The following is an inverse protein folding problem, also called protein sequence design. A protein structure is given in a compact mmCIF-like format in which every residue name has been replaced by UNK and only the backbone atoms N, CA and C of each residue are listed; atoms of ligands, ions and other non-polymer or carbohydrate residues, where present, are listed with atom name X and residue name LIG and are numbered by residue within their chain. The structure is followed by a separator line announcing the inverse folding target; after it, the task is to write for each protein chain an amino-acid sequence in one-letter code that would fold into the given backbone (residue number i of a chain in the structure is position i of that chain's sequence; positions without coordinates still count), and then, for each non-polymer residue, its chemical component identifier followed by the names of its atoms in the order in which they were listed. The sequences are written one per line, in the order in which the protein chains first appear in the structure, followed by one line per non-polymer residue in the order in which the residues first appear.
data_IF_009252183569
#
_entry.id   IF_009252183569
#
_cell.length_a   1.000
_cell.length_b   1.000
_cell.length_c   1.000
_cell.angle_alpha   90.00
_cell.angle_beta   90.00
_cell.angle_gamma   90.00
#
_symmetry.space_group_name_H-M   'P 1'
#
loop_
_entity.id
_entity.type
_entity.pdbx_description
1 polymer ?
#
# COMPACT_ATOMS: atom_id res chain seq x y z
N UNK A 1 4.29 -26.88 -3.28
CA UNK A 1 4.54 -26.45 -1.81
C UNK A 1 6.18 -27.18 -2.03
N UNK A 2 5.91 -28.74 -2.33
CA UNK A 2 7.45 -29.58 -1.99
C UNK A 2 8.86 -28.79 -2.80
N UNK A 3 8.47 -28.35 -3.91
CA UNK A 3 9.77 -27.37 -4.32
C UNK A 3 10.25 -26.43 -3.68
N UNK A 4 9.19 -25.53 -2.98
CA UNK A 4 8.88 -24.23 -2.65
C UNK A 4 9.86 -24.83 -0.82
N UNK A 5 9.67 -25.77 -0.34
CA UNK A 5 10.12 -26.36 1.35
C UNK A 5 12.03 -26.15 1.05
N UNK A 6 12.36 -27.23 -0.46
CA UNK A 6 13.41 -26.94 -0.77
C UNK A 6 14.19 -26.00 -0.78
N UNK A 7 13.32 -24.21 -0.82
CA UNK A 7 14.35 -23.49 -1.36
C UNK A 7 14.86 -22.63 -0.32
N UNK A 8 13.90 -22.67 0.83
CA UNK A 8 14.30 -22.37 2.52
C UNK A 8 15.55 -22.84 2.77
N UNK A 9 15.76 -24.18 2.59
CA UNK A 9 17.18 -25.34 2.59
C UNK A 9 18.15 -25.18 1.49
N UNK A 10 17.49 -24.64 0.50
CA UNK A 10 19.24 -24.30 -0.21
C UNK A 10 19.74 -23.00 0.02
N UNK A 11 18.70 -21.89 0.39
CA UNK A 11 19.22 -20.82 0.70
C UNK A 11 20.27 -20.45 1.61
N UNK A 12 19.50 -21.09 3.10
CA UNK A 12 19.94 -21.68 4.53
C UNK A 12 21.17 -22.01 3.93
N UNK A 13 21.36 -23.19 3.36
CA UNK A 13 22.87 -23.81 3.30
C UNK A 13 23.57 -23.05 2.39
N UNK A 14 23.39 -22.49 1.11
CA UNK A 14 24.41 -21.40 0.87
C UNK A 14 24.81 -20.15 1.68
N UNK A 15 24.05 -20.05 2.44
CA UNK A 15 23.86 -18.89 2.97
C UNK A 15 25.23 -19.32 4.29
N UNK A 16 25.13 -20.21 4.76
CA UNK A 16 25.68 -21.18 5.89
C UNK A 16 27.36 -21.00 5.06
N UNK A 17 27.24 -21.79 4.12
CA UNK A 17 28.47 -21.99 3.25
C UNK A 17 29.23 -20.92 2.85
N UNK A 18 28.59 -19.57 2.03
CA UNK A 18 28.96 -18.51 1.88
C UNK A 18 29.60 -17.39 2.97
N UNK A 19 29.09 -17.60 3.79
CA UNK A 19 29.14 -16.64 5.16
C UNK A 19 30.17 -17.35 6.16
N UNK A 20 31.15 -18.47 6.03
CA UNK A 20 32.29 -18.66 6.65
C UNK A 20 32.48 -18.63 7.47
N UNK A 21 31.14 -19.00 8.91
CA UNK A 21 31.39 -19.56 9.77
C UNK A 21 31.24 -18.98 11.03
N UNK A 22 31.05 -17.42 10.57
CA UNK A 22 30.86 -16.26 11.80
C UNK A 22 30.06 -15.86 11.97
N UNK A 23 29.00 -15.81 12.69
CA UNK A 23 28.22 -15.29 12.79
C UNK A 23 28.80 -13.56 13.00
N UNK A 24 28.32 -12.67 13.06
CA UNK A 24 28.65 -11.66 13.35
C UNK A 24 27.91 -11.38 15.15
N UNK A 25 28.80 -11.09 16.04
CA UNK A 25 27.79 -11.33 17.30
C UNK A 25 27.65 -9.62 17.82
N UNK A 26 26.16 -9.08 17.45
CA UNK A 26 25.80 -8.24 18.15
C UNK A 26 25.58 -8.23 19.82
N UNK A 27 26.37 -7.60 20.57
CA UNK A 27 26.20 -7.85 21.80
C UNK A 27 24.81 -7.40 22.84
N UNK A 28 23.86 -8.36 22.56
CA UNK A 28 22.84 -7.64 23.40
C UNK A 28 21.72 -8.92 23.51
N UNK A 29 21.52 -9.13 25.32
CA UNK A 29 20.68 -10.09 26.12
C UNK A 29 20.66 -11.28 26.20
N UNK A 30 21.16 -11.88 26.88
CA UNK A 30 20.93 -13.53 27.71
C UNK A 30 19.83 -13.07 28.88
N UNK A 31 18.33 -13.95 27.71
CA UNK A 31 17.34 -14.23 28.12
C UNK A 31 17.19 -15.54 28.10
N UNK A 32 17.12 -16.91 28.65
CA UNK A 32 16.68 -18.08 28.29
C UNK A 32 15.80 -18.87 28.88
N UNK A 33 14.91 -19.48 27.44
CA UNK A 33 14.13 -19.86 27.49
C UNK A 33 14.18 -21.78 27.04
N UNK A 34 13.50 -22.32 28.24
CA UNK A 34 13.63 -23.47 28.53
C UNK A 34 12.73 -24.52 27.36
N UNK A 35 12.78 -25.61 26.60
CA UNK A 35 11.78 -25.95 25.97
C UNK A 35 11.04 -26.48 26.82
N UNK A 36 9.60 -26.99 25.48
CA UNK A 36 8.80 -27.97 25.96
C UNK A 36 8.65 -28.53 24.39
N UNK A 37 8.20 -30.09 24.94
CA UNK A 37 7.74 -30.56 23.60
C UNK A 37 6.27 -31.13 23.72
N UNK A 38 5.84 -30.87 22.51
CA UNK A 38 4.40 -31.43 22.13
C UNK A 38 4.44 -31.68 20.88
N UNK A 39 3.01 -33.04 20.87
CA UNK A 39 3.64 -34.15 19.58
C UNK A 39 2.51 -33.92 17.85
N UNK A 40 3.35 -34.25 17.25
CA UNK A 40 3.02 -34.47 15.47
C UNK A 40 1.95 -34.92 15.88
N UNK A 41 0.44 -34.32 15.07
CA UNK A 41 -0.97 -35.26 15.11
C UNK A 41 -0.95 -35.41 13.11
N UNK A 42 -1.09 -36.33 12.47
CA UNK A 42 -1.42 -37.13 11.25
C UNK A 42 -2.32 -36.83 10.68
N UNK A 43 -3.03 -36.23 9.25
CA UNK A 43 -3.25 -37.14 8.43
C UNK A 43 -4.73 -36.41 8.11
N UNK A 44 -4.55 -35.27 7.07
CA UNK A 44 -6.44 -35.40 6.50
C UNK A 44 -6.23 -34.94 4.87
N UNK A 45 -6.90 -36.10 4.97
CA UNK A 45 -7.09 -36.05 3.03
C UNK A 45 -7.99 -35.18 2.19
N UNK A 46 -7.47 -34.40 1.00
CA UNK A 46 -8.03 -33.65 0.17
C UNK A 46 -8.50 -34.24 -1.19
N UNK A 47 -10.29 -34.48 -1.02
CA UNK A 47 -10.64 -34.39 -2.04
C UNK A 47 -10.51 -33.30 -3.45
N UNK A 48 -10.66 -33.89 -4.37
CA UNK A 48 -10.40 -33.24 -5.58
C UNK A 48 -11.91 -32.92 -5.92
N UNK A 49 -12.42 -31.66 -6.41
CA UNK A 49 -13.98 -30.99 -6.87
C UNK A 49 -13.45 -30.28 -7.87
N UNK A 50 -13.67 -30.53 -8.97
CA UNK A 50 -13.85 -29.54 -10.43
C UNK A 50 -14.90 -29.54 -10.58
N UNK A 51 -15.27 -28.43 -10.53
CA UNK A 51 -16.47 -27.66 -11.07
C UNK A 51 -16.50 -26.15 -11.41
N UNK A 52 -17.59 -25.56 -12.13
CA UNK A 52 -16.77 -24.96 -13.73
C UNK A 52 -17.21 -23.41 -13.43
N UNK A 53 -16.60 -22.95 -14.95
CA UNK A 53 -16.86 -21.87 -15.68
C UNK A 53 -18.43 -21.18 -15.51
N UNK A 54 -18.18 -19.78 -14.85
CA UNK A 54 -19.48 -18.94 -15.19
C UNK A 54 -18.74 -17.80 -15.11
N UNK A 55 -19.31 -17.17 -16.05
CA UNK A 55 -19.15 -15.25 -16.27
C UNK A 55 -19.97 -14.80 -15.20
N UNK A 56 -19.58 -13.79 -14.22
CA UNK A 56 -20.56 -13.02 -13.24
C UNK A 56 -19.82 -11.37 -13.02
N UNK A 57 -20.63 -10.61 -13.44
CA UNK A 57 -20.63 -9.23 -12.97
C UNK A 57 -20.82 -9.16 -11.02
N UNK A 58 -20.31 -8.26 -10.79
CA UNK A 58 -20.64 -7.43 -9.24
C UNK A 58 -19.58 -7.51 -7.92
N UNK A 59 -19.79 -6.78 -7.08
CA UNK A 59 -19.88 -6.45 -5.67
C UNK A 59 -19.21 -6.92 -4.99
N UNK A 60 -18.71 -5.70 -4.17
CA UNK A 60 -18.21 -5.50 -2.49
C UNK A 60 -17.88 -3.97 -2.57
N UNK A 61 -18.76 -3.72 -1.21
CA UNK A 61 -18.30 -1.97 -0.07
C UNK A 61 -18.06 -3.04 0.90
N UNK A 62 -17.15 -2.13 1.61
CA UNK A 62 -17.40 -1.92 3.23
C UNK A 62 -16.38 -0.75 3.57
N UNK A 63 -16.20 0.22 3.77
CA UNK A 63 -15.54 0.57 4.68
C UNK A 63 -16.37 2.29 5.50
N UNK A 64 -17.32 1.78 6.40
CA UNK A 64 -18.02 2.76 7.17
C UNK A 64 -18.30 2.42 8.79
N UNK A 65 -17.40 2.12 9.57
CA UNK A 65 -17.84 1.64 11.04
C UNK A 65 -17.29 2.80 11.66
N UNK A 66 -15.82 3.99 11.67
CA UNK A 66 -15.23 4.17 12.58
C UNK A 66 -15.57 5.80 12.97
N UNK A 67 -16.47 6.19 12.65
CA UNK A 67 -17.38 7.62 13.37
C UNK A 67 -18.97 7.71 13.81
N UNK A 68 -19.01 6.85 14.42
CA UNK A 68 -20.27 6.39 15.01
C UNK A 68 -20.07 5.89 16.63
N UNK A 69 -19.59 6.53 17.67
CA UNK A 69 -19.22 6.10 18.66
C UNK A 69 -19.49 7.42 19.91
N UNK A 70 -21.10 7.72 19.99
CA UNK A 70 -21.11 8.37 21.54
C UNK A 70 -22.69 8.34 21.88
N UNK A 71 -22.77 7.48 23.05
CA UNK A 71 -23.73 7.27 24.45
C UNK A 71 -24.92 6.63 23.98
N UNK A 72 -25.54 6.12 24.76
CA UNK A 72 -26.99 6.12 24.81
C UNK A 72 -28.27 7.39 25.53
N UNK A 73 -29.25 7.85 24.29
CA UNK A 73 -29.86 8.79 24.77
C UNK A 73 -31.70 8.35 24.12
N UNK A 74 -32.45 9.11 24.85
CA UNK A 74 -34.00 8.11 24.71
C UNK A 74 -34.38 8.19 23.46
N UNK A 75 -35.08 7.90 22.70
CA UNK A 75 -35.66 8.06 21.57
C UNK A 75 -36.69 9.35 21.04
N UNK A 76 -35.56 10.58 20.43
CA UNK A 76 -36.23 11.69 19.64
C UNK A 76 -36.80 11.28 18.53
N UNK A 77 -37.79 12.16 18.06
CA UNK A 77 -38.21 11.75 17.13
C UNK A 77 -37.38 12.00 15.51
N UNK A 78 -38.10 11.35 14.60
CA UNK A 78 -36.84 10.90 13.26
C UNK A 78 -36.19 12.35 12.80
N UNK A 79 -34.99 12.03 12.76
CA UNK A 79 -34.15 13.76 12.34
C UNK A 79 -34.31 13.22 10.90
N UNK A 80 -34.11 14.02 10.26
CA UNK A 80 -34.01 14.13 8.57
C UNK A 80 -32.84 13.45 8.54
N UNK A 81 -32.57 12.80 6.99
CA UNK A 81 -31.49 11.63 6.55
C UNK A 81 -30.18 12.24 6.94
N UNK A 82 -29.19 12.27 8.36
CA UNK A 82 -28.32 12.67 8.49
C UNK A 82 -27.42 12.43 7.01
N UNK A 83 -27.02 13.28 6.09
CA UNK A 83 -26.38 12.78 4.94
C UNK A 83 -24.99 12.33 5.34
N UNK A 84 -25.19 10.60 5.28
CA UNK A 84 -23.91 9.73 5.63
C UNK A 84 -22.42 10.29 4.78
N UNK A 85 -21.43 10.87 5.35
CA UNK A 85 -20.25 11.12 4.90
C UNK A 85 -20.01 10.48 3.62
N UNK A 86 -19.49 10.47 2.58
CA UNK A 86 -18.94 9.95 1.46
C UNK A 86 -17.94 9.24 1.84
N UNK A 87 -18.09 7.81 1.31
CA UNK A 87 -17.14 6.82 2.16
C UNK A 87 -15.65 7.11 1.77
N UNK A 88 -14.39 6.73 2.10
CA UNK A 88 -13.51 6.94 1.70
C UNK A 88 -13.05 6.20 0.63
N UNK A 89 -12.66 6.17 -0.65
CA UNK A 89 -12.55 5.30 -1.86
C UNK A 89 -11.45 4.45 -1.65
N UNK A 90 -12.08 2.91 -1.90
CA UNK A 90 -11.24 1.69 -1.88
C UNK A 90 -9.90 1.87 -2.83
N UNK A 91 -8.74 1.62 -2.16
CA UNK A 91 -7.84 1.51 -3.15
C UNK A 91 -7.90 0.37 -3.91
N UNK A 92 -7.73 0.22 -5.34
CA UNK A 92 -8.28 -1.24 -5.60
C UNK A 92 -6.50 -1.34 -6.39
N UNK A 93 -5.21 -2.08 -6.26
CA UNK A 93 -4.69 -2.72 -7.29
C UNK A 93 -4.99 -2.64 -8.21
N UNK A 94 -4.15 -2.09 -9.66
CA UNK A 94 -4.28 -1.69 -10.98
C UNK A 94 -4.57 -3.17 -11.99
N UNK A 95 -5.90 -3.33 -12.11
CA UNK A 95 -6.61 -4.50 -13.00
C UNK A 95 -5.27 -4.87 -13.81
N UNK A 96 -4.79 -5.31 -13.88
CA UNK A 96 -3.71 -5.57 -14.94
C UNK A 96 -4.11 -6.03 -16.48
N UNK A 97 -4.89 -5.40 -16.89
CA UNK A 97 -5.70 -5.51 -18.71
C UNK A 97 -5.91 -4.51 -19.57
N UNK A 98 -5.46 -3.94 -20.67
CA UNK A 98 -5.72 -2.77 -21.27
C UNK A 98 -7.36 -2.50 -21.38
N UNK A 99 -7.69 -3.71 -22.05
CA UNK A 99 -9.74 -3.06 -22.12
C UNK A 99 -10.85 -2.90 -20.76
N UNK A 100 -10.25 -3.62 -20.24
CA UNK A 100 -10.95 -3.35 -18.75
C UNK A 100 -10.33 -1.91 -18.00
N UNK A 101 -9.49 -1.25 -18.69
CA UNK A 101 -8.81 0.04 -18.15
C UNK A 101 -9.43 0.92 -18.35
N UNK A 102 -9.98 1.19 -19.81
CA UNK A 102 -10.47 2.26 -20.35
C UNK A 102 -11.97 2.68 -19.70
N UNK A 103 -12.69 1.32 -19.73
CA UNK A 103 -14.44 1.42 -18.97
C UNK A 103 -13.97 1.85 -17.75
N UNK A 104 -13.02 1.77 -17.29
CA UNK A 104 -12.68 1.62 -15.75
C UNK A 104 -12.80 2.94 -15.19
N UNK A 105 -11.23 3.84 -16.13
CA UNK A 105 -11.00 4.94 -16.23
C UNK A 105 -12.62 6.17 -16.49
N UNK A 106 -13.10 5.85 -17.96
CA UNK A 106 -13.92 6.38 -18.10
C UNK A 106 -15.05 7.13 -17.10
N UNK A 107 -15.37 5.54 -15.96
CA UNK A 107 -16.24 5.52 -15.26
C UNK A 107 -16.01 5.98 -14.22
N UNK A 108 -14.80 6.52 -13.48
CA UNK A 108 -14.13 6.97 -12.73
C UNK A 108 -14.06 8.31 -12.86
N UNK A 109 -13.82 8.64 -13.89
CA UNK A 109 -13.95 10.09 -14.19
C UNK A 109 -15.03 10.93 -14.35
N UNK A 110 -16.38 10.01 -14.96
CA UNK A 110 -17.63 10.65 -14.75
C UNK A 110 -18.00 10.64 -13.73
N UNK A 111 -17.29 9.43 -12.55
CA UNK A 111 -17.83 9.52 -11.10
C UNK A 111 -17.15 10.48 -10.45
N UNK A 112 -15.89 11.06 -10.64
CA UNK A 112 -15.13 12.52 -10.08
C UNK A 112 -15.87 13.83 -11.08
N UNK A 113 -16.07 13.71 -12.06
CA UNK A 113 -17.84 15.01 -12.66
C UNK A 113 -19.02 15.42 -11.89
N UNK A 114 -19.16 13.87 -11.73
CA UNK A 114 -20.88 13.74 -10.81
C UNK A 114 -20.82 14.87 -9.36
N UNK A 115 -19.37 14.15 -8.52
CA UNK A 115 -19.08 14.88 -7.25
C UNK A 115 -18.60 16.15 -7.28
N UNK A 116 -18.31 17.26 -8.38
CA UNK A 116 -18.26 17.89 -8.32
C UNK A 116 -18.93 18.76 -8.61
N UNK A 117 -20.11 18.52 -10.01
CA UNK A 117 -21.11 19.04 -10.75
C UNK A 117 -22.62 18.77 -9.72
N UNK A 118 -22.38 18.06 -8.17
CA UNK A 118 -23.08 17.90 -7.27
C UNK A 118 -22.56 19.06 -5.97
N UNK A 119 -21.06 19.17 -6.20
CA UNK A 119 -20.52 20.30 -5.09
C UNK A 119 -21.09 21.31 -5.31
N UNK A 120 -21.01 21.58 -6.73
CA UNK A 120 -21.81 23.43 -7.72
C UNK A 120 -23.16 23.79 -7.38
N UNK A 121 -23.69 22.32 -6.95
CA UNK A 121 -25.78 22.34 -6.66
C UNK A 121 -25.80 22.90 -4.84
N UNK A 122 -24.79 22.45 -4.02
CA UNK A 122 -25.18 22.33 -2.75
C UNK A 122 -24.33 23.84 -2.27
N UNK A 123 -25.57 24.26 -1.65
CA UNK A 123 -25.55 25.46 -1.13
C UNK A 123 -24.70 25.29 0.41
N UNK A 124 -24.83 24.57 1.67
CA UNK A 124 -23.88 24.34 2.00
C UNK A 124 -22.31 23.99 1.93
N UNK A 125 -21.40 25.15 2.70
CA UNK A 125 -20.02 25.22 2.34
C UNK A 125 -19.57 23.81 3.15
N UNK A 126 -19.58 22.94 4.11
CA UNK A 126 -19.04 21.94 4.44
C UNK A 126 -19.54 20.82 3.52
N UNK A 127 -20.56 20.27 3.08
CA UNK A 127 -20.90 19.72 2.25
C UNK A 127 -20.76 19.80 0.58
N UNK A 128 -20.55 20.95 0.49
CA UNK A 128 -19.87 21.52 -0.63
C UNK A 128 -18.25 20.83 -0.48
N UNK A 129 -17.49 21.30 0.64
CA UNK A 129 -16.10 20.87 0.74
C UNK A 129 -16.02 20.00 0.49
N UNK A 130 -16.96 18.85 1.38
CA UNK A 130 -17.02 16.80 1.89
C UNK A 130 -16.62 16.86 0.04
N UNK A 131 -17.54 16.57 -0.78
CA UNK A 131 -18.11 16.51 -2.16
C UNK A 131 -16.39 17.08 -2.50
N UNK A 132 -15.67 17.97 -2.74
CA UNK A 132 -14.67 18.49 -3.78
C UNK A 132 -13.57 17.52 -2.89
N UNK A 133 -13.57 17.23 -1.50
CA UNK A 133 -12.39 16.14 -1.45
C UNK A 133 -12.77 15.11 -1.59
N UNK A 134 -14.05 14.48 -1.72
CA UNK A 134 -14.37 13.10 -2.14
C UNK A 134 -14.12 13.44 -3.39
N UNK A 135 -14.20 13.99 -4.51
CA UNK A 135 -13.86 14.22 -5.83
C UNK A 135 -11.68 14.15 -5.80
N UNK A 136 -11.38 14.97 -5.18
CA UNK A 136 -9.88 14.82 -4.78
C UNK A 136 -9.18 13.53 -4.91
N UNK A 137 -9.79 12.75 -3.60
CA UNK A 137 -9.25 11.52 -2.70
C UNK A 137 -9.70 10.66 -4.12
N UNK A 138 -10.71 10.91 -4.72
CA UNK A 138 -11.23 9.53 -5.92
C UNK A 138 -10.09 9.95 -7.75
N UNK A 139 -9.46 11.17 -7.65
CA UNK A 139 -8.46 11.37 -8.97
C UNK A 139 -7.18 10.63 -7.98
N UNK A 140 -6.47 10.79 -7.14
CA UNK A 140 -5.65 10.49 -6.18
C UNK A 140 -5.53 8.94 -5.89
N UNK A 141 -6.63 8.17 -5.43
CA UNK A 141 -6.94 7.00 -5.21
C UNK A 141 -7.08 6.10 -6.98
N UNK A 142 -7.52 6.90 -8.01
CA UNK A 142 -7.97 5.73 -9.14
C UNK A 142 -7.01 6.13 -10.35
N UNK A 143 -6.48 7.59 -10.19
CA UNK A 143 -6.12 8.22 -11.69
C UNK A 143 -4.33 8.16 -11.18
N UNK A 144 -4.06 8.39 -10.17
CA UNK A 144 -2.89 9.06 -9.90
C UNK A 144 -1.99 7.39 -9.23
N UNK A 145 -2.71 7.02 -8.16
CA UNK A 145 -1.71 5.89 -7.59
C UNK A 145 -1.78 4.70 -8.68
N UNK A 146 -2.66 4.51 -9.08
CA UNK A 146 -2.22 3.09 -10.28
C UNK A 146 -1.19 3.22 -10.95
N UNK A 147 -0.35 4.11 -11.26
CA UNK A 147 0.78 4.55 -12.09
C UNK A 147 2.20 4.32 -10.73
N UNK A 148 1.41 4.76 -9.51
CA UNK A 148 2.66 4.97 -8.56
C UNK A 148 2.98 3.32 -8.20
N UNK A 149 1.56 2.33 -7.96
CA UNK A 149 1.88 1.58 -7.44
C UNK A 149 2.54 0.72 -8.72
N UNK A 150 2.50 0.87 -9.91
CA UNK A 150 2.92 0.46 -11.14
C UNK A 150 4.24 0.56 -11.09
N UNK A 151 4.72 1.69 -11.17
CA UNK A 151 6.17 2.17 -10.34
C UNK A 151 6.88 1.55 -9.65
N UNK A 152 5.96 1.30 -7.93
CA UNK A 152 6.68 0.73 -7.00
C UNK A 152 7.10 -0.76 -7.58
N UNK A 153 5.96 -1.43 -8.13
CA UNK A 153 6.24 -2.76 -8.58
C UNK A 153 7.57 -2.98 -9.60
N UNK A 154 7.60 -2.24 -10.34
CA UNK A 154 8.51 -2.37 -10.90
C UNK A 154 8.01 -2.48 -12.51
N UNK A 155 6.75 -2.65 -12.84
CA UNK A 155 6.33 -3.22 -13.70
C UNK A 155 7.15 -3.09 -15.38
N UNK A 156 7.39 -3.95 -16.31
CA UNK A 156 7.49 -3.61 -17.49
C UNK A 156 7.52 -3.07 -18.49
N UNK A 157 5.64 -3.10 -18.50
CA UNK A 157 5.03 -1.91 -19.08
C UNK A 157 4.43 -1.37 -18.32
N UNK A 158 5.10 0.05 -17.98
CA UNK A 158 4.68 0.70 -17.25
C UNK A 158 3.85 1.89 -18.07
N UNK A 159 2.79 2.23 -17.94
CA UNK A 159 2.03 3.01 -18.28
C UNK A 159 2.78 4.74 -18.72
N UNK A 160 2.77 5.76 -19.39
CA UNK A 160 2.89 7.00 -19.52
C UNK A 160 2.73 7.70 -18.03
N UNK A 161 3.86 8.60 -17.77
CA UNK A 161 3.88 9.48 -16.06
C UNK A 161 2.83 10.45 -16.62
N UNK A 162 2.49 10.75 -17.83
CA UNK A 162 1.66 12.02 -18.35
C UNK A 162 0.28 11.84 -17.88
N UNK A 163 -0.47 10.95 -18.16
CA UNK A 163 -1.51 11.09 -17.66
C UNK A 163 -2.04 11.06 -16.06
N UNK A 164 -1.16 10.48 -15.23
CA UNK A 164 -0.93 11.04 -14.37
C UNK A 164 -0.70 11.95 -13.10
N UNK A 165 0.39 12.62 -13.92
CA UNK A 165 0.63 14.28 -13.75
C UNK A 165 -0.18 14.97 -13.80
N UNK A 166 -1.23 14.71 -14.76
CA UNK A 166 -2.05 15.44 -15.04
C UNK A 166 -3.57 15.38 -14.04
N UNK A 167 -3.28 14.26 -13.78
CA UNK A 167 -4.40 14.16 -12.78
C UNK A 167 -4.28 14.39 -11.38
N UNK A 168 -2.96 14.81 -10.88
CA UNK A 168 -2.30 15.17 -10.03
C UNK A 168 -2.77 16.31 -9.95
N UNK A 169 -2.34 17.51 -10.92
CA UNK A 169 -2.55 18.49 -11.10
C UNK A 169 -3.63 18.62 -11.18
N UNK A 170 -4.96 17.89 -11.54
CA UNK A 170 -6.63 18.40 -11.08
C UNK A 170 -6.77 18.05 -10.18
N UNK A 171 -6.17 17.12 -9.08
CA UNK A 171 -6.55 17.11 -7.70
C UNK A 171 -6.13 17.90 -7.11
N UNK A 172 -5.06 18.68 -7.18
CA UNK A 172 -4.66 19.97 -6.29
C UNK A 172 -5.18 21.59 -6.77
N UNK A 173 -6.07 21.09 -8.17
CA UNK A 173 -6.71 22.63 -8.43
C UNK A 173 -7.88 22.10 -7.54
N UNK A 174 -8.71 21.10 -7.07
CA UNK A 174 -9.91 20.76 -6.64
C UNK A 174 -9.63 20.88 -5.05
N UNK A 175 -8.64 20.91 -4.23
CA UNK A 175 -7.69 20.62 -2.61
C UNK A 175 -7.48 22.40 -3.16
N UNK A 176 -7.13 23.28 -3.97
CA UNK A 176 -6.88 25.00 -3.54
C UNK A 176 -8.40 25.21 -3.67
N UNK A 177 -9.51 24.54 -4.52
CA UNK A 177 -10.69 25.55 -4.47
C UNK A 177 -11.49 24.88 -3.26
N UNK A 178 -11.37 23.90 -2.71
CA UNK A 178 -11.93 23.53 -1.31
C UNK A 178 -11.24 24.76 0.03
N UNK A 179 -9.87 24.27 -0.33
CA UNK A 179 -9.22 25.70 1.02
C UNK A 179 -9.98 27.03 0.39
N UNK A 180 -9.73 27.85 -0.78
CA UNK A 180 -10.74 29.02 -1.35
C UNK A 180 -12.47 29.09 -0.58
N UNK A 181 -13.17 27.61 -0.62
CA UNK A 181 -14.16 28.04 0.00
C UNK A 181 -14.19 27.83 1.32
N UNK A 182 -13.29 27.00 1.83
CA UNK A 182 -13.28 26.98 3.44
C UNK A 182 -12.60 28.47 4.31
N UNK A 183 -11.61 28.84 3.70
CA UNK A 183 -11.75 30.19 3.81
C UNK A 183 -12.26 31.61 3.87
N UNK A 184 -13.52 30.97 3.39
CA UNK A 184 -15.02 32.11 2.92
C UNK A 184 -15.66 31.78 4.22
N UNK A 185 -15.47 30.79 4.72
CA UNK A 185 -16.78 30.54 5.76
C UNK A 185 -17.07 30.97 6.56
N UNK A 186 -17.48 31.73 7.59
CA UNK A 186 -17.46 32.46 8.27
C UNK A 186 -16.66 32.04 9.59
N UNK A 187 -16.09 32.80 10.82
CA UNK A 187 -15.79 32.16 11.66
C UNK A 187 -16.32 32.20 13.43
N UNK A 188 -17.50 33.03 12.91
CA UNK A 188 -17.97 33.27 14.64
C UNK A 188 -19.16 32.14 14.80
N UNK A 189 -19.27 30.94 13.74
CA UNK A 189 -20.28 30.13 13.99
C UNK A 189 -20.10 28.88 12.86
N UNK A 190 -18.82 27.75 13.39
CA UNK A 190 -18.62 26.99 12.43
C UNK A 190 -19.49 26.02 12.20
N UNK A 191 -19.60 25.84 11.36
CA UNK A 191 -20.99 24.77 10.53
C UNK A 191 -20.43 23.06 11.11
N UNK A 192 -21.39 22.08 11.55
CA UNK A 192 -20.50 20.80 12.61
C UNK A 192 -20.15 20.39 11.92
N UNK A 193 -18.45 19.72 12.10
CA UNK A 193 -17.57 18.69 11.40
C UNK A 193 -16.70 19.41 10.75
N UNK A 194 -16.18 21.31 10.42
CA UNK A 194 -15.66 22.01 9.41
C UNK A 194 -14.45 21.50 9.77
N UNK A 195 -13.87 20.83 11.46
CA UNK A 195 -12.27 20.23 11.48
C UNK A 195 -11.84 19.26 11.02
N UNK A 196 -12.94 18.20 11.01
CA UNK A 196 -12.94 17.25 10.19
C UNK A 196 -12.62 17.10 8.60
N UNK A 197 -13.36 18.43 8.05
CA UNK A 197 -13.38 18.92 6.79
C UNK A 197 -11.62 18.99 6.39
N UNK A 198 -11.02 19.77 7.39
CA UNK A 198 -9.73 20.37 7.52
C UNK A 198 -9.09 19.74 7.64
N UNK A 199 -9.31 18.71 8.26
CA UNK A 199 -8.07 17.52 8.76
C UNK A 199 -7.97 16.98 7.35
N UNK A 200 -9.47 16.19 6.50
CA UNK A 200 -9.39 15.83 5.58
C UNK A 200 -8.63 16.22 4.42
N UNK A 201 -9.07 17.88 4.20
CA UNK A 201 -8.03 18.42 3.40
C UNK A 201 -6.83 18.79 3.24
N UNK A 202 -6.17 18.72 4.65
CA UNK A 202 -4.61 18.96 5.31
C UNK A 202 -4.01 17.44 4.74
N UNK A 203 -5.02 16.05 5.16
CA UNK A 203 -4.25 14.88 4.68
C UNK A 203 -3.95 14.53 3.19
N UNK A 204 -4.87 14.89 2.03
CA UNK A 204 -5.19 14.84 0.98
C UNK A 204 -4.16 15.64 0.56
N UNK A 205 -3.65 17.01 0.96
CA UNK A 205 -2.60 17.93 0.51
C UNK A 205 -1.30 17.02 0.57
N UNK A 206 -0.92 16.52 2.08
CA UNK A 206 0.22 15.64 2.30
C UNK A 206 0.58 14.80 1.41
N UNK A 207 -0.73 13.53 0.83
CA UNK A 207 -0.58 12.71 -0.06
C UNK A 207 -0.20 12.74 -1.39
N UNK A 208 -1.26 14.80 -1.70
CA UNK A 208 -0.77 14.76 -3.29
C UNK A 208 0.93 15.43 -3.46
N UNK A 209 0.92 15.72 -2.27
CA UNK A 209 2.61 15.99 -1.97
C UNK A 209 3.54 15.51 -2.01
N UNK A 210 3.63 13.50 -1.61
CA UNK A 210 3.65 12.65 -1.45
C UNK A 210 4.02 11.89 -2.71
N UNK A 211 2.78 12.15 -3.29
CA UNK A 211 2.59 11.39 -5.04
C UNK A 211 3.38 12.30 -5.58
N UNK A 212 3.30 13.38 -5.93
CA UNK A 212 4.27 14.34 -6.65
C UNK A 212 5.64 13.94 -6.84
N UNK A 213 6.25 14.17 -5.12
CA UNK A 213 7.42 13.94 -5.32
C UNK A 213 7.78 12.46 -5.48
N UNK A 214 7.12 11.75 -5.55
CA UNK A 214 7.34 10.32 -6.05
C UNK A 214 7.41 9.85 -7.74
N UNK A 215 6.28 10.80 -8.17
CA UNK A 215 6.55 10.72 -9.31
C UNK A 215 7.63 11.11 -9.78
N UNK A 216 7.84 12.96 -9.53
CA UNK A 216 9.13 13.26 -10.38
C UNK A 216 10.56 12.45 -9.96
N UNK A 217 10.86 11.66 -9.74
CA UNK A 217 11.99 11.03 -8.73
C UNK A 217 12.43 10.72 -10.38
N UNK A 218 13.47 10.67 -10.88
CA UNK A 218 14.49 9.97 -11.94
C UNK A 218 14.03 10.81 -13.21
N UNK A 219 13.68 12.17 -12.81
CA UNK A 219 13.65 13.50 -13.99
C UNK A 219 14.63 14.10 -13.95
N UNK A 220 15.23 14.96 -15.41
CA UNK A 220 16.58 15.66 -14.82
C UNK A 220 15.86 17.05 -14.09
N UNK A 221 16.90 17.12 -12.97
CA UNK A 221 16.65 18.10 -11.57
C UNK A 221 16.24 17.74 -10.77
N UNK A 222 16.38 16.70 -10.53
CA UNK A 222 15.35 15.58 -9.32
C UNK A 222 15.73 16.61 -8.19
N UNK A 223 14.88 17.40 -6.98
CA UNK A 223 15.39 17.98 -5.71
C UNK A 223 15.01 16.86 -4.98
N UNK A 224 16.31 16.49 -4.23
CA UNK A 224 16.70 15.62 -2.72
C UNK A 224 15.90 16.49 -1.82
N UNK A 225 16.07 17.64 -1.50
CA UNK A 225 14.80 18.09 -0.55
C UNK A 225 13.41 18.27 -0.36
N UNK A 226 12.86 18.44 -1.85
CA UNK A 226 11.32 18.14 -2.43
C UNK A 226 11.39 16.66 -1.63
N UNK A 227 11.82 15.59 -2.11
CA UNK A 227 11.71 14.48 -1.45
C UNK A 227 11.87 14.39 0.25
N UNK A 228 12.57 14.98 0.98
CA UNK A 228 12.62 14.70 2.13
C UNK A 228 11.75 15.88 2.81
N UNK A 229 11.06 16.86 2.08
CA UNK A 229 10.14 17.67 2.45
C UNK A 229 8.85 16.86 2.80
N UNK A 230 8.45 16.03 1.68
CA UNK A 230 7.08 15.54 1.29
C UNK A 230 7.14 14.32 2.34
N UNK A 231 8.26 13.54 2.39
CA UNK A 231 8.19 12.44 3.66
C UNK A 231 8.33 13.22 5.09
N UNK A 232 8.49 14.22 5.43
CA UNK A 232 8.37 14.68 6.69
C UNK A 232 7.25 15.33 6.68
N UNK A 233 6.59 15.56 6.02
CA UNK A 233 5.15 16.05 5.80
C UNK A 233 4.15 14.92 5.96
N UNK A 234 4.50 13.48 5.55
CA UNK A 234 3.47 12.29 6.16
C UNK A 234 4.17 11.87 7.50
N UNK A 235 5.12 12.38 8.42
CA UNK A 235 5.37 11.77 9.71
C UNK A 235 4.57 12.43 10.46
N UNK A 236 3.57 13.40 9.82
CA UNK A 236 2.27 13.95 10.65
C UNK A 236 0.97 13.20 10.77
N UNK A 237 1.22 11.98 9.70
CA UNK A 237 0.06 11.40 9.64
C UNK A 237 0.45 10.25 10.32
N UNK A 238 1.77 9.09 10.41
CA UNK A 238 1.49 8.73 11.36
C UNK A 238 1.00 8.01 13.12
N UNK A 239 0.93 9.56 13.17
CA UNK A 239 0.03 9.17 14.79
C UNK A 239 -1.93 9.44 14.10
N UNK A 240 -2.39 9.76 13.46
CA UNK A 240 -3.46 9.96 12.86
C UNK A 240 -4.53 8.75 13.33
N UNK A 241 -5.63 9.16 13.55
CA UNK A 241 -6.88 7.92 14.29
C UNK A 241 -7.18 7.36 13.40
N UNK A 242 -7.34 7.68 12.24
CA UNK A 242 -7.24 6.56 11.40
C UNK A 242 -6.23 5.51 11.02
N UNK A 243 -6.28 4.33 11.29
CA UNK A 243 -5.27 3.76 11.24
C UNK A 243 -4.69 3.65 9.53
N UNK A 244 -5.72 3.23 8.59
CA UNK A 244 -6.05 3.20 7.10
C UNK A 244 -4.75 4.03 7.02
N UNK A 245 -4.97 5.91 7.32
CA UNK A 245 -3.99 6.80 7.02
C UNK A 245 -2.76 6.90 7.41
N UNK A 246 -2.72 6.34 8.64
CA UNK A 246 -1.49 6.34 9.41
C UNK A 246 -0.47 4.89 8.48
N UNK A 247 -1.30 3.70 7.94
CA UNK A 247 -0.68 3.29 7.35
C UNK A 247 -0.28 3.35 5.49
N UNK A 248 -0.95 3.64 4.86
CA UNK A 248 -0.75 4.59 4.37
C UNK A 248 0.59 5.55 3.79
N UNK A 249 0.20 6.30 4.94
CA UNK A 249 1.37 7.35 5.61
C UNK A 249 2.85 6.68 5.80
N UNK A 250 2.81 5.51 5.97
CA UNK A 250 4.01 4.64 6.49
C UNK A 250 4.71 4.20 5.21
N UNK A 251 3.86 3.28 4.10
CA UNK A 251 4.02 3.28 2.92
C UNK A 251 4.60 4.25 2.19
N UNK A 252 3.93 5.62 1.85
CA UNK A 252 4.59 6.00 1.29
C UNK A 252 5.38 7.21 1.66
N UNK A 253 5.93 7.16 2.75
CA UNK A 253 7.27 7.91 3.33
C UNK A 253 8.55 6.85 3.56
N UNK A 254 8.33 5.57 3.38
CA UNK A 254 9.24 4.63 3.54
C UNK A 254 9.65 4.45 2.03
N UNK A 255 8.72 4.29 0.94
CA UNK A 255 9.44 4.47 -0.53
C UNK A 255 10.12 6.56 -0.71
N UNK A 256 9.42 7.26 -0.62
CA UNK A 256 10.00 8.37 -0.47
C UNK A 256 11.87 8.31 0.45
N UNK A 257 11.63 7.79 1.40
CA UNK A 257 12.78 7.72 1.95
C UNK A 257 14.33 6.88 1.03
N UNK A 258 13.51 5.54 0.83
CA UNK A 258 14.08 4.63 -0.14
C UNK A 258 15.10 5.38 -1.45
N UNK A 259 13.92 6.19 -2.14
CA UNK A 259 14.68 7.13 -3.02
C UNK A 259 15.60 7.71 -2.58
N UNK A 260 15.22 9.02 -1.37
CA UNK A 260 16.46 9.82 -0.98
C UNK A 260 17.55 8.87 -0.68
N UNK A 261 17.68 7.54 -0.72
CA UNK A 261 18.52 7.04 -0.13
C UNK A 261 19.13 7.17 1.33
N UNK A 262 17.77 6.60 1.92
CA UNK A 262 18.17 6.34 3.66
C UNK A 262 17.30 5.09 3.54
N UNK A 263 17.49 3.64 3.31
CA UNK A 263 16.77 2.54 3.58
C UNK A 263 16.81 2.76 4.98
N UNK A 264 17.55 3.08 6.06
CA UNK A 264 17.25 2.46 7.18
C UNK A 264 15.94 3.17 7.94
N UNK A 265 15.91 4.38 7.80
CA UNK A 265 15.11 5.32 8.36
C UNK A 265 13.69 4.73 7.51
N UNK A 266 13.75 4.41 6.29
CA UNK A 266 12.22 3.76 5.72
C UNK A 266 12.11 2.52 6.18
N UNK A 267 12.62 1.20 6.30
CA UNK A 267 12.31 0.02 7.67
C UNK A 267 11.77 0.84 8.81
N UNK A 268 12.33 1.76 9.67
CA UNK A 268 11.96 2.43 10.55
C UNK A 268 10.76 2.11 10.77
N UNK A 269 9.94 2.67 9.54
CA UNK A 269 8.79 3.30 9.91
C UNK A 269 7.20 2.31 9.27
N UNK A 270 8.17 1.44 9.06
CA UNK A 270 7.05 0.16 8.48
C UNK A 270 7.23 -1.27 9.53
N UNK A 271 5.73 -1.45 9.77
CA UNK A 271 5.68 -2.87 10.69
C UNK A 271 6.50 -3.86 10.18
N UNK A 272 6.44 -4.90 11.25
CA UNK A 272 7.22 -5.97 10.88
C UNK A 272 7.11 -7.26 9.86
N UNK A 273 7.40 -7.48 9.40
CA UNK A 273 6.92 -8.39 8.04
C UNK A 273 5.91 -9.48 7.73
N UNK A 274 6.03 -9.82 9.14
CA UNK A 274 4.86 -11.48 9.17
C UNK A 274 4.43 -11.07 10.28
N UNK A 275 3.61 -9.87 11.01
CA UNK A 275 2.57 -9.11 11.75
C UNK A 275 1.49 -9.19 10.72
N UNK A 276 0.24 -9.76 11.33
CA UNK A 276 -0.80 -9.71 10.92
C UNK A 276 -1.65 -8.58 10.52
N UNK A 277 -1.47 -8.22 9.14
CA UNK A 277 -2.48 -6.25 8.99
C UNK A 277 -3.94 -6.85 9.22
N UNK A 278 -4.37 -5.73 9.75
CA UNK A 278 -5.73 -5.36 10.25
C UNK A 278 -6.24 -5.17 8.89
N UNK A 279 -7.38 -5.65 8.96
CA UNK A 279 -8.54 -6.34 7.54
C UNK A 279 -8.33 -4.67 6.93
N UNK A 280 -8.68 -2.97 7.94
CA UNK A 280 -9.35 -2.06 7.89
C UNK A 280 -8.06 -1.52 7.09
N UNK A 281 -6.73 -1.82 7.13
CA UNK A 281 -5.72 -1.21 6.86
C UNK A 281 -4.66 -2.48 5.74
N UNK A 282 -5.81 -2.75 5.03
CA UNK A 282 -5.57 -3.79 3.50
C UNK A 282 -5.80 -2.35 2.51
N UNK A 283 -5.35 -2.00 1.39
CA UNK A 283 -4.03 -3.27 1.09
C UNK A 283 -2.81 -2.60 1.69
N UNK A 284 -2.64 -1.44 1.99
CA UNK A 284 -1.59 -0.55 1.82
C UNK A 284 -0.38 -1.10 3.02
N UNK A 285 -1.18 -2.11 4.07
CA UNK A 285 -0.59 -3.24 5.58
C UNK A 285 0.53 -3.77 4.53
N UNK A 286 -0.12 -4.80 3.57
CA UNK A 286 0.18 -5.51 2.44
C UNK A 286 1.46 -5.40 2.11
N UNK A 287 1.79 -4.05 1.30
CA UNK A 287 2.51 -3.73 0.48
C UNK A 287 3.59 -2.62 1.93
N UNK A 288 3.61 -2.60 2.95
CA UNK A 288 4.50 -1.57 3.79
C UNK A 288 5.40 -3.76 3.96
N UNK A 289 4.77 -4.54 3.82
CA UNK A 289 5.55 -5.93 4.38
C UNK A 289 6.36 -5.71 2.80
N UNK A 290 5.90 -5.85 1.80
CA UNK A 290 6.45 -6.18 0.72
C UNK A 290 7.55 -5.37 0.94
N UNK A 291 7.37 -3.66 0.90
CA UNK A 291 8.49 -2.90 0.52
C UNK A 291 9.62 -3.33 2.20
N UNK A 292 8.99 -3.37 2.91
CA UNK A 292 10.07 -4.32 3.91
C UNK A 292 11.24 -5.49 3.66
N UNK A 293 10.63 -5.94 2.48
CA UNK A 293 11.27 -7.14 2.19
C UNK A 293 12.31 -6.85 1.36
N UNK A 294 11.81 -5.85 -0.08
CA UNK A 294 12.52 -5.31 -0.72
C UNK A 294 13.91 -4.27 0.01
N UNK A 295 13.49 -3.59 1.00
CA UNK A 295 14.52 -2.69 1.91
C UNK A 295 15.39 -3.92 2.71
N UNK A 296 14.99 -4.76 3.22
CA UNK A 296 16.21 -5.70 3.53
C UNK A 296 16.95 -6.43 2.47
N UNK A 297 16.60 -7.04 1.60
CA UNK A 297 17.17 -7.00 0.26
C UNK A 297 18.56 -5.82 -0.25
N UNK A 298 17.79 -4.81 -0.25
CA UNK A 298 18.93 -3.53 -0.60
C UNK A 298 19.81 -3.54 0.35
N UNK A 299 20.00 -3.64 1.74
CA UNK A 299 20.80 -3.99 2.47
C UNK A 299 21.35 -5.19 2.46
N UNK A 300 21.72 -5.91 1.59
CA UNK A 300 21.83 -7.32 1.23
C UNK A 300 21.53 -8.54 2.26
N UNK A 301 20.21 -8.37 2.75
CA UNK A 301 19.67 -9.71 3.49
C UNK A 301 18.77 -9.99 2.33
N UNK A 302 19.23 -10.45 1.53
CA UNK A 302 18.37 -10.88 0.71
C UNK A 302 17.55 -12.28 0.59
N UNK A 303 18.97 -13.11 0.99
CA UNK A 303 18.49 -15.21 1.35
C UNK A 303 17.19 -14.49 2.45
N UNK A 304 17.15 -13.49 3.79
CA UNK A 304 16.35 -13.51 4.90
C UNK A 304 14.49 -12.90 4.06
N UNK A 305 15.46 -11.71 3.07
CA UNK A 305 14.06 -11.15 2.38
C UNK A 305 13.46 -12.21 1.30
N UNK A 306 13.98 -13.08 0.96
CA UNK A 306 12.89 -14.04 -0.02
C UNK A 306 12.32 -15.10 1.00
N UNK A 307 13.00 -15.26 2.20
CA UNK A 307 12.47 -16.39 3.37
C UNK A 307 11.05 -15.94 3.94
N UNK A 308 11.06 -14.40 4.04
CA UNK A 308 10.08 -13.45 4.58
C UNK A 308 8.94 -13.90 3.80
N UNK A 309 9.00 -13.08 2.36
CA UNK A 309 8.49 -13.91 1.17
C UNK A 309 7.18 -14.65 1.04
N UNK A 310 8.42 -16.00 1.47
CA UNK A 310 7.54 -17.31 1.30
C UNK A 310 6.49 -17.70 2.49
N UNK A 311 6.57 -16.70 3.25
CA UNK A 311 6.10 -16.78 4.81
C UNK A 311 5.02 -15.76 4.28
N UNK A 312 5.15 -14.96 4.25
CA UNK A 312 3.87 -13.34 3.75
C UNK A 312 3.00 -14.70 3.00
N UNK A 313 3.88 -15.29 1.58
CA UNK A 313 2.48 -16.14 0.59
C UNK A 313 1.86 -17.20 1.00
N UNK A 314 1.99 -17.61 2.65
CA UNK A 314 1.86 -19.22 2.93
C UNK A 314 0.57 -17.96 3.69
N UNK A 315 0.39 -16.95 4.31
CA UNK A 315 -0.35 -16.12 4.99
C UNK A 315 -1.09 -15.49 4.82
N UNK A 316 -1.06 -14.66 3.26
CA UNK A 316 -2.02 -14.51 2.12
C UNK A 316 -3.55 -15.21 2.47
N UNK A 317 -3.46 -16.51 2.78
CA UNK A 317 -4.94 -17.10 2.84
C UNK A 317 -5.70 -16.99 4.08
N UNK A 318 -4.62 -16.13 4.51
CA UNK A 318 -5.63 -15.92 6.60
C UNK A 318 -5.67 -14.55 6.26
N UNK A 319 -4.78 -13.99 6.15
CA UNK A 319 -5.12 -12.67 6.17
C UNK A 319 -6.12 -11.87 4.67
N UNK A 320 -5.90 -12.24 3.68
CA UNK A 320 -7.02 -11.95 2.97
C UNK A 320 -7.80 -12.70 2.12
N UNK A 321 -9.05 -12.70 2.71
CA UNK A 321 -10.34 -14.02 2.25
C UNK A 321 -10.94 -13.80 1.04
N UNK A 322 -11.15 -12.54 0.71
CA UNK A 322 -11.14 -12.27 -0.76
C UNK A 322 -10.24 -12.97 -1.80
N UNK A 323 -10.82 -13.89 -2.71
CA UNK A 323 -10.34 -14.34 -3.54
C UNK A 323 -9.57 -13.74 -4.63
N UNK A 324 -10.18 -12.75 -5.41
CA UNK A 324 -9.44 -12.05 -6.30
C UNK A 324 -8.65 -11.20 -5.18
N UNK A 325 -8.30 -10.84 -4.49
CA UNK A 325 -7.80 -9.65 -3.69
C UNK A 325 -6.72 -10.36 -3.35
N UNK A 326 -6.54 -11.88 -2.75
CA UNK A 326 -5.71 -12.95 -2.32
C UNK A 326 -5.07 -13.27 -3.93
N UNK A 327 -5.49 -13.31 -5.21
CA UNK A 327 -4.60 -13.53 -6.40
C UNK A 327 -3.88 -12.26 -6.84
N UNK A 328 -4.56 -10.91 -6.26
CA UNK A 328 -3.66 -9.72 -6.68
C UNK A 328 -2.40 -9.75 -5.30
N UNK A 329 -2.66 -10.25 -4.40
CA UNK A 329 -1.20 -9.83 -3.73
C UNK A 329 -0.59 -11.18 -3.70
N UNK A 330 -0.73 -11.87 -4.11
CA UNK A 330 0.09 -13.18 -4.33
C UNK A 330 0.83 -12.82 -5.40
N UNK A 331 0.33 -12.03 -6.82
CA UNK A 331 0.89 -11.61 -7.60
C UNK A 331 2.19 -10.45 -7.51
N UNK A 332 1.65 -10.04 -6.44
CA UNK A 332 2.32 -8.21 -5.89
C UNK A 332 3.81 -9.28 -5.15
N UNK A 333 3.08 -10.14 -4.46
CA UNK A 333 4.89 -11.17 -3.64
C UNK A 333 5.52 -11.47 -4.68
N UNK A 334 4.70 -11.87 -5.94
CA UNK A 334 6.11 -12.73 -6.89
C UNK A 334 6.70 -12.02 -7.69
N UNK A 335 6.19 -10.43 -7.85
CA UNK A 335 6.91 -9.52 -8.73
C UNK A 335 8.07 -9.19 -7.73
N UNK A 336 8.04 -9.06 -6.31
CA UNK A 336 8.54 -7.99 -5.37
C UNK A 336 9.70 -9.16 -5.32
N UNK A 337 9.62 -10.57 -5.14
CA UNK A 337 10.43 -11.99 -5.13
C UNK A 337 11.02 -12.02 -6.41
N UNK A 338 10.88 -11.54 -7.62
CA UNK A 338 11.64 -11.26 -8.81
C UNK A 338 12.67 -10.24 -8.65
N UNK A 339 12.00 -9.01 -7.91
CA UNK A 339 12.94 -8.00 -8.04
C UNK A 339 14.23 -7.90 -6.85
N UNK A 340 13.64 -9.12 -5.78
CA UNK A 340 15.09 -9.22 -5.18
C UNK A 340 16.05 -10.00 -5.41
N UNK A 341 15.39 -11.12 -6.46
CA UNK A 341 16.17 -12.07 -7.34
C UNK A 341 17.46 -11.45 -8.12
N UNK A 342 16.39 -10.53 -9.26
CA UNK A 342 17.17 -9.83 -9.90
C UNK A 342 18.73 -9.31 -9.15
N UNK A 343 18.00 -7.92 -7.78
CA UNK A 343 19.09 -7.42 -7.38
C UNK A 343 20.21 -8.60 -6.86
N UNK A 344 19.66 -9.68 -6.02
CA UNK A 344 20.67 -10.85 -5.71
C UNK A 344 21.59 -11.42 -6.88
N UNK A 345 21.27 -11.81 -8.07
CA UNK A 345 21.75 -12.04 -9.14
C UNK A 345 22.98 -10.58 -9.52
N UNK A 346 22.51 -10.00 -9.65
CA UNK A 346 23.55 -8.91 -9.21
C UNK A 346 24.76 -8.39 -8.56
N UNK A 347 24.15 -8.61 -7.23
CA UNK A 347 25.28 -8.65 -6.38
C UNK A 347 26.11 -9.85 -5.95
N UNK A 348 26.24 -10.96 -6.56
CA UNK A 348 26.82 -11.78 -6.42
C UNK A 348 28.32 -11.56 -7.41
N UNK A 349 29.17 -11.61 -6.85
CA UNK A 349 30.39 -11.63 -7.92
C UNK A 349 31.43 -12.64 -7.72
N UNK A 350 32.42 -12.67 -8.04
CA UNK A 350 33.22 -14.14 -8.23
C UNK A 350 32.78 -15.47 -8.89
N UNK A 351 33.69 -16.36 -8.98
CA UNK A 351 33.70 -17.95 -9.92
C UNK A 351 32.85 -18.71 -9.02
N UNK A 352 32.90 -18.28 -7.79
CA UNK A 352 32.49 -19.13 -6.68
C UNK A 352 31.00 -19.13 -6.87
N UNK A 353 30.32 -18.19 -7.16
CA UNK A 353 29.28 -17.69 -7.12
C UNK A 353 28.09 -17.64 -8.53
N UNK A 354 28.50 -18.89 -9.28
CA UNK A 354 28.44 -19.28 -10.27
C UNK A 354 26.87 -20.02 -10.62
N UNK A 355 26.94 -21.06 -9.21
CA UNK A 355 25.91 -21.76 -9.22
C UNK A 355 24.53 -21.25 -8.54
N UNK A 356 24.87 -19.96 -7.42
CA UNK A 356 23.58 -19.26 -7.06
C UNK A 356 23.40 -18.12 -7.95
N UNK A 357 23.69 -18.04 -9.18
CA UNK A 357 23.38 -16.95 -10.07
C UNK A 357 22.21 -17.62 -11.06
N UNK A 358 23.07 -18.80 -11.48
CA UNK A 358 22.36 -19.77 -12.10
C UNK A 358 20.85 -19.80 -11.42
N UNK A 359 21.13 -20.16 -10.26
CA UNK A 359 19.33 -20.96 -9.24
C UNK A 359 18.64 -19.51 -9.95
N UNK A 360 18.78 -18.17 -9.17
CA UNK A 360 18.29 -16.51 -9.15
C UNK A 360 17.90 -16.85 -10.80
N UNK A 361 18.25 -16.68 -11.36
CA UNK A 361 18.16 -16.88 -13.22
C UNK A 361 17.01 -18.16 -13.09
N UNK A 362 17.00 -19.36 -13.03
CA UNK A 362 16.05 -20.25 -13.02
C UNK A 362 15.03 -19.97 -12.70
N UNK A 363 15.20 -19.14 -11.09
CA UNK A 363 13.89 -18.94 -10.10
C UNK A 363 12.89 -17.60 -10.65
N UNK A 364 13.73 -16.74 -11.52
CA UNK A 364 13.31 -15.79 -12.21
C UNK A 364 12.44 -15.90 -13.57
N UNK A 365 13.07 -16.97 -14.15
CA UNK A 365 12.38 -17.57 -15.26
C UNK A 365 10.98 -18.33 -15.76
N UNK A 366 11.49 -18.89 -14.11
CA UNK A 366 9.86 -20.35 -14.12
C UNK A 366 8.72 -19.32 -12.68
#
# INVERSE_FOLDING_TARGET
MKHRRAITSFALEHFRKSCGGALPTSPLAKGGFRGVDAPLAKGGKRGVARYPKTDFALASFAVLAALTSSFGQEPSPPAPPVATPPALPEVRLAQIGEKANDAYARAVSARIDELIGRADRVTDSAQRATLLLAAANQVLAYQVEPYCSAKFLELADQPPAEPAIQALARADAILADTETLLAKTPKADPPAGLDSVRHQLETLRIFSSALRAFLSIGAPGEDSAAVREAASGLSALLEDRSAPVAVAAALWQACLREQAGDPERAIAVLDLALEEPKKATLPHAFFARLLRCRLLAAGGGHATALALLVQIEERCFDWIPNEADRANALRATTLVEIQILRAWHTALAGKEATSARQWCADRIAA
#
